data_IF_496350728207
#
_entry.id   IF_496350728207
#
_cell.length_a   1.000
_cell.length_b   1.000
_cell.length_c   1.000
_cell.angle_alpha   90.00
_cell.angle_beta   90.00
_cell.angle_gamma   90.00
#
_symmetry.space_group_name_H-M   'P 1'
#
loop_
_entity.id
_entity.type
_entity.pdbx_description
1 polymer ?
#
# COMPACT_ATOMS: atom_id res chain seq x y z
N UNK A 1 1.56 -12.14 8.98
CA UNK A 1 0.55 -10.57 9.43
C UNK A 1 1.48 -10.61 10.55
N UNK A 2 1.36 -11.65 11.57
CA UNK A 2 1.96 -11.00 12.98
C UNK A 2 2.89 -10.64 12.82
N UNK A 3 4.24 -10.51 12.37
CA UNK A 3 5.60 -9.47 12.79
C UNK A 3 5.60 -8.00 12.39
N UNK A 4 4.80 -7.49 11.22
CA UNK A 4 4.25 -6.20 11.18
C UNK A 4 3.33 -5.98 12.28
N UNK A 5 2.30 -6.34 12.54
CA UNK A 5 0.98 -5.83 13.31
C UNK A 5 1.87 -5.98 15.13
N UNK A 6 3.09 -6.76 15.39
CA UNK A 6 3.37 -6.40 16.76
C UNK A 6 4.32 -5.36 16.60
N UNK A 7 4.88 -4.99 15.39
CA UNK A 7 5.54 -3.75 15.35
C UNK A 7 4.83 -2.62 15.46
N UNK A 8 3.46 -2.87 14.58
CA UNK A 8 2.92 -1.17 14.87
C UNK A 8 1.26 -1.86 15.15
N UNK A 9 1.31 -2.49 17.00
CA UNK A 9 -0.37 -2.85 17.15
C UNK A 9 -1.31 -1.80 16.85
N UNK A 10 -2.96 -2.41 16.33
CA UNK A 10 -3.71 -1.24 16.12
C UNK A 10 -3.66 0.03 15.67
N UNK A 11 -2.64 0.07 15.20
CA UNK A 11 -2.64 1.50 14.07
C UNK A 11 -2.74 1.18 12.75
N UNK A 12 -2.89 0.29 12.36
CA UNK A 12 -3.46 0.01 10.40
C UNK A 12 -2.33 0.54 9.93
N UNK A 13 -1.13 0.35 10.28
CA UNK A 13 -0.34 1.08 9.27
C UNK A 13 0.28 0.04 9.05
N UNK A 14 0.57 -1.40 9.54
CA UNK A 14 0.88 -2.68 8.92
C UNK A 14 0.18 -3.07 7.52
N UNK A 15 -1.03 -2.72 7.29
CA UNK A 15 -1.74 -2.93 6.23
C UNK A 15 -1.78 -1.50 4.86
N UNK A 16 -1.13 -0.31 5.70
CA UNK A 16 -0.83 0.36 4.46
C UNK A 16 0.57 -0.26 4.05
N UNK A 17 1.66 0.07 4.94
CA UNK A 17 2.97 -0.58 4.55
C UNK A 17 3.04 -2.04 3.37
N UNK A 18 2.23 -3.13 3.76
CA UNK A 18 1.98 -4.02 3.00
C UNK A 18 1.67 -3.86 2.15
N UNK A 19 0.50 -3.33 1.58
CA UNK A 19 -0.17 -2.95 1.00
C UNK A 19 0.32 -2.13 -0.23
N UNK A 20 1.23 -1.31 0.07
CA UNK A 20 2.37 -0.21 -0.80
C UNK A 20 3.51 -1.34 -1.30
N UNK A 21 4.19 -1.83 -0.43
CA UNK A 21 5.00 -3.01 -1.15
C UNK A 21 4.47 -3.88 -1.94
N UNK A 22 3.56 -4.62 -1.84
CA UNK A 22 2.39 -5.41 -2.32
C UNK A 22 2.00 -4.96 -4.33
N UNK A 23 1.35 -3.43 -3.83
CA UNK A 23 1.24 -2.67 -5.33
C UNK A 23 2.09 -2.58 -6.31
N UNK A 24 3.04 -2.38 -5.67
CA UNK A 24 4.26 -1.68 -6.26
C UNK A 24 4.58 -3.11 -7.10
N UNK A 25 5.35 -4.08 -6.33
CA UNK A 25 5.67 -5.55 -6.69
C UNK A 25 5.10 -6.47 -7.25
N UNK A 26 3.59 -5.73 -7.66
CA UNK A 26 2.59 -6.76 -8.40
C UNK A 26 2.98 -6.31 -9.62
N UNK A 27 2.55 -4.45 -9.95
CA UNK A 27 2.84 -3.38 -11.14
C UNK A 27 3.64 -3.32 -11.84
N UNK A 28 5.09 -3.90 -10.86
CA UNK A 28 6.52 -4.27 -11.67
C UNK A 28 6.09 -6.02 -12.19
N UNK A 29 5.98 -6.42 -11.89
CA UNK A 29 5.42 -7.72 -12.19
C UNK A 29 4.51 -7.80 -13.77
N UNK A 30 3.56 -7.07 -13.57
CA UNK A 30 3.01 -7.15 -15.29
C UNK A 30 3.10 -5.88 -16.00
N UNK A 31 4.02 -5.23 -15.50
CA UNK A 31 4.84 -3.80 -16.05
C UNK A 31 5.30 -5.07 -17.67
N UNK A 32 4.63 -4.99 -18.99
CA UNK A 32 5.06 -5.17 -20.13
C UNK A 32 6.16 -4.30 -20.30
N UNK A 33 6.87 -3.19 -20.50
CA UNK A 33 7.60 -2.38 -20.60
C UNK A 33 8.07 -1.62 -20.07
N UNK A 34 9.64 -1.78 -19.88
CA UNK A 34 10.24 -0.88 -18.26
C UNK A 34 10.78 0.15 -19.06
N UNK A 35 9.62 1.26 -19.01
CA UNK A 35 10.23 2.88 -19.36
C UNK A 35 10.09 3.42 -18.31
N UNK A 36 11.16 4.51 -17.97
CA UNK A 36 11.28 5.35 -17.26
C UNK A 36 10.14 6.13 -16.35
N UNK A 37 9.24 6.45 -18.02
CA UNK A 37 7.96 6.96 -17.89
C UNK A 37 7.28 5.98 -16.77
N UNK A 38 6.61 4.66 -17.18
CA UNK A 38 5.93 3.89 -16.49
C UNK A 38 6.38 3.62 -15.12
N UNK A 39 7.69 3.45 -15.22
CA UNK A 39 8.03 3.21 -13.97
C UNK A 39 7.85 3.98 -12.87
N UNK A 40 7.65 5.83 -13.32
CA UNK A 40 7.28 6.66 -12.36
C UNK A 40 5.98 6.33 -12.11
N UNK A 41 4.83 6.14 -12.83
CA UNK A 41 3.74 6.08 -12.67
C UNK A 41 3.63 4.92 -11.72
N UNK A 42 4.12 3.56 -11.90
CA UNK A 42 4.13 2.50 -11.53
C UNK A 42 4.49 2.79 -9.62
N UNK A 43 5.14 3.65 -9.46
CA UNK A 43 5.82 4.46 -7.86
C UNK A 43 4.66 4.80 -7.41
N UNK A 44 4.18 5.82 -8.33
CA UNK A 44 3.38 7.42 -7.63
C UNK A 44 2.21 6.36 -7.54
N UNK A 45 1.52 5.17 -7.88
CA UNK A 45 0.24 4.88 -7.94
C UNK A 45 0.37 3.80 -6.74
N UNK A 46 1.79 3.15 -6.85
CA UNK A 46 1.68 2.33 -5.48
C UNK A 46 1.63 3.06 -3.92
N UNK A 47 1.82 4.30 -4.21
CA UNK A 47 1.90 5.36 -3.08
C UNK A 47 0.55 5.57 -2.44
N UNK A 48 0.16 6.61 -4.17
CA UNK A 48 -1.18 6.92 -3.93
C UNK A 48 -2.48 6.29 -3.36
N UNK A 49 -2.53 5.26 -4.14
CA UNK A 49 -4.07 4.21 -3.89
C UNK A 49 -3.59 3.64 -3.16
N UNK A 50 -2.65 2.91 -2.05
CA UNK A 50 -3.03 2.05 -0.90
C UNK A 50 -3.18 3.31 0.20
N UNK A 51 -2.60 4.80 0.52
CA UNK A 51 -2.57 5.55 1.37
C UNK A 51 -4.22 6.65 1.09
N UNK A 52 -5.21 6.38 -0.20
CA UNK A 52 -6.12 6.85 -0.07
C UNK A 52 -7.20 5.74 0.80
N UNK A 53 -6.66 4.13 0.19
CA UNK A 53 -7.69 3.61 0.96
C UNK A 53 -7.27 3.31 2.06
N UNK A 54 -6.38 3.23 3.01
CA UNK A 54 -6.39 3.76 4.04
C UNK A 54 -7.12 4.94 4.61
N UNK A 55 -6.21 5.85 4.22
CA UNK A 55 -7.09 7.29 4.46
C UNK A 55 -8.97 6.85 4.74
N UNK A 56 -9.52 6.34 3.72
CA UNK A 56 -11.07 6.33 3.59
C UNK A 56 -11.00 5.46 4.83
N UNK A 57 -10.13 4.10 5.04
CA UNK A 57 -10.81 3.10 5.70
C UNK A 57 -10.79 3.00 6.96
N UNK A 58 -9.60 3.88 7.39
CA UNK A 58 -9.11 4.07 8.62
C UNK A 58 -9.68 5.61 9.53
N UNK A 59 -10.20 6.63 8.50
CA UNK A 59 -10.51 7.78 9.04
C UNK A 59 -12.09 7.95 8.44
N UNK A 60 -12.25 7.68 7.62
CA UNK A 60 -13.84 8.11 7.09
C UNK A 60 -14.53 6.94 7.70
N UNK A 61 -14.58 5.86 7.63
CA UNK A 61 -15.13 4.86 8.00
C UNK A 61 -14.85 4.02 9.23
N UNK A 62 -13.59 4.51 9.91
CA UNK A 62 -12.93 4.12 11.31
C UNK A 62 -12.61 2.57 11.47
N UNK A 63 -12.78 1.69 10.47
CA UNK A 63 -12.31 0.70 10.18
C UNK A 63 -10.93 0.29 10.38
N UNK A 64 -10.40 0.57 11.60
CA UNK A 64 -9.32 0.26 12.30
C UNK A 64 -9.27 -1.49 12.42
N UNK A 65 -8.69 -2.09 11.51
CA UNK A 65 -8.74 -3.80 12.30
C UNK A 65 -7.99 -3.96 13.29
N UNK A 66 -8.41 -4.17 14.23
CA UNK A 66 -7.90 -5.02 15.69
C UNK A 66 -7.03 -5.29 15.18
#
# INVERSE_FOLDING_TARGET
MAVVGDIFPYTGYGFLMVSMAFVLLMSLLYLHDWTKKAITIVVVNAIVAPSLAWFVLAKLFTITLP
#
